data_IF_521609001098
#
_entry.id   IF_521609001098
#
_cell.length_a   1.000
_cell.length_b   1.000
_cell.length_c   1.000
_cell.angle_alpha   90.00
_cell.angle_beta   90.00
_cell.angle_gamma   90.00
#
_symmetry.space_group_name_H-M   'P 1'
#
loop_
_entity.id
_entity.type
_entity.pdbx_description
1 polymer ?
#
# COMPACT_ATOMS: atom_id res chain seq x y z
N UNK A 1 10.42 -15.13 21.44
CA UNK A 1 9.57 -16.04 20.00
C UNK A 1 9.43 -15.70 18.89
N UNK A 2 9.31 -15.91 17.80
CA UNK A 2 8.68 -15.16 16.40
C UNK A 2 8.35 -16.25 15.69
N UNK A 3 7.38 -15.55 15.08
CA UNK A 3 6.83 -16.94 13.66
C UNK A 3 6.52 -16.00 12.35
N UNK A 4 6.75 -16.27 11.24
CA UNK A 4 7.06 -15.47 9.72
C UNK A 4 6.70 -16.59 8.73
N UNK A 5 5.60 -15.99 7.79
CA UNK A 5 5.71 -17.06 7.26
C UNK A 5 6.26 -16.52 5.64
N UNK A 6 6.73 -17.68 4.64
CA UNK A 6 7.82 -17.38 3.37
C UNK A 6 6.18 -16.67 2.56
N UNK A 7 6.66 -15.40 1.84
CA UNK A 7 6.19 -15.24 0.76
C UNK A 7 6.01 -16.58 -0.26
N UNK A 8 4.95 -16.68 -0.77
CA UNK A 8 5.02 -17.62 -2.23
C UNK A 8 5.31 -19.17 -1.91
N UNK A 9 5.75 -19.28 -0.69
CA UNK A 9 6.20 -21.12 -0.41
C UNK A 9 5.71 -21.53 1.12
N UNK A 10 5.35 -22.84 1.23
CA UNK A 10 4.76 -23.22 1.58
C UNK A 10 5.61 -23.61 2.97
N UNK A 11 6.48 -22.69 3.66
CA UNK A 11 6.82 -22.76 4.57
C UNK A 11 6.96 -21.47 6.01
N UNK A 12 7.20 -21.71 7.33
CA UNK A 12 7.37 -21.70 8.45
C UNK A 12 8.06 -21.05 8.98
N UNK A 13 9.08 -19.80 9.30
CA UNK A 13 10.18 -19.86 9.94
C UNK A 13 9.94 -19.42 11.61
N UNK A 14 10.66 -20.18 12.17
CA UNK A 14 10.43 -20.07 13.66
C UNK A 14 11.86 -19.52 14.36
N UNK A 15 11.70 -18.23 14.84
CA UNK A 15 12.67 -18.03 15.44
C UNK A 15 13.20 -18.26 17.30
N UNK A 16 13.56 -18.87 17.79
CA UNK A 16 13.46 -19.30 19.27
C UNK A 16 15.18 -19.03 19.42
N UNK A 17 14.70 -19.11 21.11
CA UNK A 17 16.56 -19.05 22.01
C UNK A 17 17.58 -19.92 21.29
N UNK A 18 17.18 -21.20 21.15
CA UNK A 18 18.21 -22.15 20.07
C UNK A 18 18.36 -21.92 18.82
N UNK A 19 17.88 -20.86 18.21
CA UNK A 19 18.45 -21.07 16.64
C UNK A 19 16.79 -20.29 15.72
N UNK A 20 17.16 -20.78 14.85
CA UNK A 20 15.65 -20.46 13.30
C UNK A 20 15.40 -21.90 12.92
N UNK A 21 14.55 -22.77 12.91
CA UNK A 21 13.54 -23.46 12.36
C UNK A 21 13.18 -23.16 11.13
N UNK A 22 13.01 -23.90 10.10
CA UNK A 22 12.00 -23.43 8.71
C UNK A 22 10.94 -24.97 9.38
N UNK A 23 9.54 -24.66 9.24
CA UNK A 23 8.96 -26.01 8.95
C UNK A 23 8.06 -25.91 7.95
N UNK A 24 7.67 -26.73 7.04
CA UNK A 24 7.25 -27.23 5.54
C UNK A 24 5.50 -27.50 6.72
N UNK A 25 4.88 -26.29 5.65
CA UNK A 25 3.36 -25.67 6.31
C UNK A 25 2.88 -26.18 4.80
N UNK A 26 1.79 -27.34 4.34
CA UNK A 26 1.45 -27.28 3.15
C UNK A 26 0.40 -26.34 3.11
N UNK A 27 -0.05 -25.59 1.98
CA UNK A 27 -1.05 -24.28 1.49
C UNK A 27 -1.07 -23.45 2.28
N UNK A 28 0.14 -23.24 2.63
CA UNK A 28 0.47 -21.39 3.58
C UNK A 28 1.20 -20.62 2.84
N UNK A 29 1.60 -20.68 1.24
CA UNK A 29 1.61 -19.72 0.38
C UNK A 29 0.80 -19.95 -0.44
N UNK A 30 1.09 -18.84 -1.68
CA UNK A 30 -0.18 -17.88 -2.47
C UNK A 30 0.92 -18.81 -3.63
N UNK A 31 0.56 -19.54 -4.69
CA UNK A 31 0.37 -19.95 -5.68
C UNK A 31 0.82 -19.72 -6.89
N UNK A 32 -0.21 -18.75 -7.18
CA UNK A 32 -0.34 -17.42 -8.01
C UNK A 32 0.18 -15.74 -7.74
N UNK A 33 1.69 -15.41 -7.88
CA UNK A 33 2.15 -14.54 -7.71
C UNK A 33 1.81 -13.55 -8.67
N UNK A 34 1.56 -12.85 -8.74
CA UNK A 34 1.82 -11.43 -9.60
C UNK A 34 3.42 -11.12 -9.57
N UNK A 35 3.90 -11.65 -10.93
CA UNK A 35 5.43 -11.02 -11.43
C UNK A 35 5.54 -9.33 -11.57
N UNK A 36 4.29 -8.81 -11.91
CA UNK A 36 5.05 -7.87 -11.97
C UNK A 36 4.69 -6.74 -10.56
N UNK A 37 4.74 -7.29 -9.61
CA UNK A 37 4.48 -6.70 -8.38
C UNK A 37 5.59 -7.18 -7.27
N UNK A 38 5.83 -8.89 -7.01
CA UNK A 38 6.80 -9.34 -6.16
C UNK A 38 7.07 -10.50 -7.13
N UNK A 39 8.14 -10.32 -7.79
CA UNK A 39 8.95 -11.25 -8.98
C UNK A 39 10.15 -12.03 -7.91
N UNK A 40 9.53 -13.49 -7.26
CA UNK A 40 10.42 -14.30 -6.63
C UNK A 40 11.78 -14.79 -7.21
N UNK A 41 11.77 -14.60 -9.07
CA UNK A 41 12.75 -14.56 -9.99
C UNK A 41 13.83 -13.53 -10.45
N UNK A 42 13.60 -12.51 -9.94
CA UNK A 42 14.39 -11.00 -10.40
C UNK A 42 15.79 -11.10 -10.23
N UNK A 43 16.05 -10.78 -11.93
CA UNK A 43 16.97 -10.36 -12.02
C UNK A 43 17.84 -9.10 -11.25
N UNK A 44 19.39 -9.33 -11.88
CA UNK A 44 19.65 -7.50 -10.96
C UNK A 44 19.15 -6.13 -11.70
N UNK A 45 19.17 -6.78 -13.02
CA UNK A 45 18.20 -5.29 -13.92
C UNK A 45 17.18 -5.10 -13.13
N UNK A 46 15.68 -6.36 -13.09
CA UNK A 46 14.84 -5.72 -13.10
C UNK A 46 14.74 -5.28 -11.44
N UNK A 47 15.48 -5.72 -10.09
CA UNK A 47 15.99 -5.24 -9.05
C UNK A 47 15.96 -3.83 -8.95
N UNK A 48 16.83 -3.15 -10.15
CA UNK A 48 17.48 -1.94 -9.63
C UNK A 48 16.21 -0.55 -10.28
N UNK A 49 15.59 -1.73 -11.75
CA UNK A 49 14.28 -0.77 -12.13
C UNK A 49 13.36 -0.87 -10.89
N UNK A 50 13.07 -2.05 -10.48
CA UNK A 50 11.97 -2.30 -9.68
C UNK A 50 11.75 -1.31 -8.25
N UNK A 51 13.12 -1.11 -7.55
CA UNK A 51 13.65 -0.35 -6.42
C UNK A 51 13.61 1.21 -7.23
N UNK A 52 13.82 1.52 -8.13
CA UNK A 52 13.66 3.20 -8.97
C UNK A 52 12.25 3.29 -8.82
N UNK A 53 10.96 2.21 -9.34
CA UNK A 53 9.98 2.95 -9.83
C UNK A 53 9.44 2.73 -8.09
N UNK A 54 9.70 1.95 -7.27
CA UNK A 54 9.00 1.97 -5.63
C UNK A 54 9.30 3.34 -5.16
N UNK A 55 10.58 4.11 -5.12
CA UNK A 55 11.11 5.34 -4.85
C UNK A 55 10.36 6.38 -5.97
N UNK A 56 10.03 6.43 -6.65
CA UNK A 56 9.05 7.11 -7.48
C UNK A 56 7.74 7.03 -7.25
N UNK A 57 7.01 6.03 -7.19
CA UNK A 57 5.67 5.70 -6.58
C UNK A 57 5.77 5.64 -5.19
N UNK A 58 6.63 5.90 -4.30
CA UNK A 58 6.55 6.19 -2.56
C UNK A 58 5.24 6.96 -2.39
N UNK A 59 4.61 6.86 -1.47
CA UNK A 59 3.61 7.13 -1.28
C UNK A 59 3.75 8.34 -0.12
N UNK A 60 3.36 9.40 -0.42
CA UNK A 60 3.59 10.40 0.76
C UNK A 60 2.68 9.97 2.00
N UNK A 61 3.53 10.22 3.79
CA UNK A 61 2.79 10.16 4.98
C UNK A 61 1.71 10.52 5.06
N UNK A 62 1.16 12.11 4.52
CA UNK A 62 0.04 12.45 4.57
C UNK A 62 -1.35 11.37 3.70
N UNK A 63 -0.85 10.86 3.05
CA UNK A 63 -2.20 9.77 2.06
C UNK A 63 -2.24 8.33 3.28
N UNK A 64 -1.46 8.20 3.97
CA UNK A 64 -2.05 7.22 4.84
C UNK A 64 -3.26 7.40 5.83
N UNK A 65 -4.28 6.82 5.74
CA UNK A 65 -5.47 6.90 6.37
C UNK A 65 -6.59 5.40 6.18
N UNK A 66 -7.16 5.06 6.67
CA UNK A 66 -8.23 4.19 7.39
C UNK A 66 -9.05 3.55 6.10
N UNK A 67 -9.33 4.34 5.48
CA UNK A 67 -9.58 4.43 3.92
C UNK A 67 -9.07 4.75 2.29
N UNK A 68 -7.68 4.06 2.25
CA UNK A 68 -7.15 4.92 1.21
C UNK A 68 -7.98 5.56 -0.38
N UNK A 69 -8.56 4.29 -0.49
CA UNK A 69 -9.71 4.85 -2.10
C UNK A 69 -10.68 6.31 -1.54
N UNK A 70 -11.13 6.50 -0.69
CA UNK A 70 -11.75 7.63 0.12
C UNK A 70 -10.81 8.61 0.44
N UNK A 71 -10.25 8.63 0.54
CA UNK A 71 -9.17 9.82 0.44
C UNK A 71 -9.19 10.71 -0.83
N UNK A 72 -8.54 9.73 -1.28
CA UNK A 72 -8.06 10.30 -3.01
C UNK A 72 -9.40 11.02 -4.26
N UNK A 73 -10.54 10.15 -3.71
CA UNK A 73 -11.74 10.79 -4.37
C UNK A 73 -12.33 11.93 -4.25
N UNK A 74 -12.73 12.23 -2.85
CA UNK A 74 -13.84 13.13 -2.16
C UNK A 74 -13.36 14.77 -2.12
N UNK A 75 -14.42 15.09 -2.60
CA UNK A 75 -13.96 16.42 -2.43
C UNK A 75 -14.25 17.16 -1.01
N UNK A 76 -14.35 18.14 -0.33
CA UNK A 76 -14.46 18.33 1.43
C UNK A 76 -15.10 19.18 1.18
N UNK A 77 -16.48 18.60 1.86
CA UNK A 77 -17.63 19.30 1.77
C UNK A 77 -17.98 20.65 2.28
N UNK A 78 -16.82 20.58 3.10
CA UNK A 78 -16.81 22.26 4.31
C UNK A 78 -16.33 23.37 3.58
N UNK A 79 -15.31 23.06 2.47
CA UNK A 79 -14.97 24.16 1.67
C UNK A 79 -15.97 23.94 0.54
N UNK A 80 -16.89 22.67 0.39
CA UNK A 80 -17.65 22.93 -0.87
C UNK A 80 -18.84 24.19 -0.73
N UNK A 81 -19.45 23.62 0.49
CA UNK A 81 -20.67 24.82 1.39
C UNK A 81 -19.87 25.99 1.37
N UNK A 82 -18.81 26.47 1.93
CA UNK A 82 -18.04 28.17 1.96
C UNK A 82 -18.47 28.54 0.80
N UNK A 83 -17.49 27.96 -0.11
CA UNK A 83 -17.52 28.81 -1.40
C UNK A 83 -19.05 28.49 -2.46
N UNK A 84 -19.48 28.16 -2.27
CA UNK A 84 -21.03 28.09 -2.62
C UNK A 84 -22.06 29.35 -2.01
N UNK A 85 -21.53 29.53 -0.44
CA UNK A 85 -22.40 30.46 0.21
C UNK A 85 -21.84 31.92 -0.08
N UNK A 86 -20.28 32.24 -0.45
CA UNK A 86 -19.45 33.14 -0.79
C UNK A 86 -20.25 33.91 -2.37
N UNK A 87 -20.32 32.65 -2.49
CA UNK A 87 -20.87 32.55 -4.65
C UNK A 87 -22.02 33.20 -3.94
N UNK A 88 -23.11 32.68 -3.50
CA UNK A 88 -24.52 32.64 -3.36
C UNK A 88 -24.30 34.38 -3.13
N UNK A 89 -23.40 35.48 -2.05
CA UNK A 89 -23.44 36.37 -1.53
C UNK A 89 -23.26 37.17 -2.62
N UNK A 90 -22.07 36.98 -3.67
CA UNK A 90 -21.94 37.52 -4.09
C UNK A 90 -22.97 38.27 -5.30
N UNK A 91 -23.78 36.77 -6.10
CA UNK A 91 -24.47 37.12 -6.62
C UNK A 91 -26.07 38.27 -6.27
N UNK A 92 -26.08 37.82 -5.09
CA UNK A 92 -27.44 38.98 -3.86
C UNK A 92 -26.88 40.27 -4.16
N UNK A 93 -25.34 40.16 -3.91
CA UNK A 93 -25.16 41.74 -3.86
C UNK A 93 -24.96 42.87 -5.17
N UNK A 94 -25.31 41.68 -6.34
CA UNK A 94 -25.27 42.67 -7.30
C UNK A 94 -26.35 43.11 -8.29
N UNK A 95 -27.81 42.64 -7.37
CA UNK A 95 -29.32 43.23 -7.52
C UNK A 95 -29.37 44.33 -6.73
#
# INVERSE_FOLDING_TARGET
MTAQFCPFEDVLGLAHDNGFDSVLVPGSGEANFDSYEVNTLITSKQRREAEVKMLLNKIQPNMICLHPNRMVSRVDADVLKSKMYYSKRHVLNYR
#
